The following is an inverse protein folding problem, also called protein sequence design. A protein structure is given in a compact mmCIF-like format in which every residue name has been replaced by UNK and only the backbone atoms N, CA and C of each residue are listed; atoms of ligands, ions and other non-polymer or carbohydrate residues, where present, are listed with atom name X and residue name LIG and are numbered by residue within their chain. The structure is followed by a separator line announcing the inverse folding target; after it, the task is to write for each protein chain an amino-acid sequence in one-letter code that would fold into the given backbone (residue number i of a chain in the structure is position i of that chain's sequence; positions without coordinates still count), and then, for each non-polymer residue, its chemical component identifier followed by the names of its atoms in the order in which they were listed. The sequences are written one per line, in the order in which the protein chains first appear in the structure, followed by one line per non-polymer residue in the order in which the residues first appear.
data_IF_457143052410
#
_entry.id   IF_457143052410
#
_cell.length_a   1.000
_cell.length_b   1.000
_cell.length_c   1.000
_cell.angle_alpha   90.00
_cell.angle_beta   90.00
_cell.angle_gamma   90.00
#
_symmetry.space_group_name_H-M   'P 1'
#
loop_
_entity.id
_entity.type
_entity.pdbx_description
1 polymer ?
#
# COMPACT_ATOMS: atom_id res chain seq x y z
N UNK A 1 -2.76 3.38 -13.09
CA UNK A 1 -3.42 3.33 -14.11
C UNK A 1 -4.73 4.05 -13.74
N UNK A 2 -5.41 4.89 -13.16
CA UNK A 2 -6.59 5.72 -12.90
C UNK A 2 -5.68 7.02 -13.61
N UNK A 3 -4.66 7.21 -13.69
CA UNK A 3 -3.43 8.46 -13.61
C UNK A 3 -3.44 8.55 -15.41
N UNK A 4 -3.57 7.00 -15.76
CA UNK A 4 -3.19 7.94 -17.30
C UNK A 4 -4.13 7.15 -18.23
N UNK A 5 -5.18 6.35 -18.06
CA UNK A 5 -6.09 5.29 -18.42
C UNK A 5 -7.76 6.05 -18.33
N UNK A 6 -7.75 6.44 -16.79
CA UNK A 6 -8.89 6.81 -16.59
C UNK A 6 -9.05 8.22 -16.49
N UNK A 7 -9.66 8.85 -14.95
CA UNK A 7 -9.70 10.30 -14.58
C UNK A 7 -8.26 11.22 -14.79
N UNK A 8 -7.26 10.70 -15.13
CA UNK A 8 -6.55 11.51 -15.14
C UNK A 8 -5.81 12.03 -13.57
N UNK A 9 -4.38 12.17 -13.18
CA UNK A 9 -3.78 13.14 -12.08
C UNK A 9 -5.18 13.71 -11.11
N UNK A 10 -5.16 15.14 -11.91
CA UNK A 10 -6.37 16.01 -11.67
C UNK A 10 -6.96 16.00 -11.39
N UNK A 11 -8.22 15.01 -11.83
CA UNK A 11 -9.69 14.46 -10.95
C UNK A 11 -9.20 13.30 -9.80
N UNK A 12 -8.19 12.73 -9.95
CA UNK A 12 -7.92 11.70 -8.72
C UNK A 12 -7.94 12.49 -7.58
N UNK A 13 -6.70 13.67 -8.21
CA UNK A 13 -6.44 14.50 -6.63
C UNK A 13 -7.84 14.92 -5.96
N UNK A 14 -8.54 15.66 -7.03
CA UNK A 14 -9.78 16.07 -6.33
C UNK A 14 -10.68 14.91 -5.40
N UNK A 15 -10.77 13.48 -6.27
CA UNK A 15 -10.87 12.94 -5.41
C UNK A 15 -10.55 12.12 -3.84
N UNK A 16 -8.70 12.59 -4.34
CA UNK A 16 -8.33 12.38 -2.49
C UNK A 16 -8.97 13.28 -1.83
N UNK A 17 -8.80 14.78 -2.02
CA UNK A 17 -8.78 15.61 -1.39
C UNK A 17 -10.37 15.78 -0.30
N UNK A 18 -11.45 15.11 -1.50
CA UNK A 18 -13.15 14.74 -0.97
C UNK A 18 -12.35 13.63 0.15
N UNK A 19 -11.76 12.56 0.09
CA UNK A 19 -12.02 11.76 1.11
C UNK A 19 -10.78 12.31 2.28
N UNK A 20 -10.45 13.11 2.38
CA UNK A 20 -9.49 13.13 3.00
C UNK A 20 -9.99 14.52 4.22
N UNK A 21 -10.99 15.01 3.49
CA UNK A 21 -12.12 15.95 4.34
C UNK A 21 -13.51 15.42 5.00
N UNK A 22 -13.54 14.28 4.61
CA UNK A 22 -14.73 13.07 4.96
C UNK A 22 -15.75 13.21 4.06
N UNK A 23 -15.69 14.07 2.68
CA UNK A 23 -17.25 14.76 1.97
C UNK A 23 -17.32 12.88 1.37
N UNK A 24 -16.78 11.88 1.25
CA UNK A 24 -16.66 10.88 0.37
C UNK A 24 -15.85 9.62 0.72
N UNK A 25 -15.94 8.72 0.76
CA UNK A 25 -15.38 7.30 1.00
C UNK A 25 -14.31 6.94 0.24
N UNK A 26 -13.10 6.63 0.64
CA UNK A 26 -12.16 5.78 -0.33
C UNK A 26 -12.71 4.89 -1.16
N UNK A 27 -14.02 3.90 -0.78
CA UNK A 27 -14.00 2.97 -0.99
C UNK A 27 -14.84 3.82 -2.71
N UNK A 28 -15.67 4.45 -2.15
CA UNK A 28 -16.99 4.79 -3.03
C UNK A 28 -16.12 6.17 -4.74
N UNK A 29 -15.37 6.73 -3.47
CA UNK A 29 -14.12 7.24 -5.03
C UNK A 29 -13.60 6.83 -5.74
N UNK A 30 -12.67 5.48 -5.18
CA UNK A 30 -12.08 4.39 -6.13
C UNK A 30 -12.97 3.88 -6.88
N UNK A 31 -14.49 3.77 -6.80
CA UNK A 31 -15.33 2.66 -7.79
C UNK A 31 -15.49 3.26 -9.06
N UNK A 32 -15.31 5.09 -8.71
CA UNK A 32 -15.39 5.94 -9.82
C UNK A 32 -14.43 6.07 -10.48
N UNK A 33 -12.84 6.30 -9.91
CA UNK A 33 -11.94 6.03 -10.82
C UNK A 33 -11.80 4.81 -11.69
N UNK A 34 -11.68 3.56 -10.72
CA UNK A 34 -11.93 2.59 -11.91
C UNK A 34 -12.53 2.05 -12.76
N UNK A 35 -14.21 3.00 -12.62
CA UNK A 35 -15.09 2.90 -13.68
C UNK A 35 -14.39 4.06 -15.18
N UNK A 36 -14.24 4.77 -14.75
CA UNK A 36 -13.56 5.69 -15.81
C UNK A 36 -12.34 4.81 -16.65
N UNK A 37 -11.55 4.00 -15.84
CA UNK A 37 -10.82 3.40 -16.96
C UNK A 37 -11.82 1.53 -17.25
N UNK A 38 -12.54 1.45 -16.54
CA UNK A 38 -13.33 -0.21 -17.20
C UNK A 38 -14.25 0.41 -18.31
N UNK A 39 -14.64 1.57 -18.21
CA UNK A 39 -15.26 2.09 -19.64
C UNK A 39 -14.87 2.35 -20.98
N UNK A 40 -13.19 1.84 -21.10
CA UNK A 40 -12.83 2.29 -22.07
C UNK A 40 -11.57 1.36 -22.58
N UNK A 41 -11.47 0.46 -21.24
CA UNK A 41 -10.15 -0.78 -21.29
C UNK A 41 -10.54 -2.04 -20.62
N UNK A 42 -10.11 -3.18 -21.51
CA UNK A 42 -10.28 -4.45 -20.98
C UNK A 42 -9.39 -4.45 -19.91
N UNK A 43 -9.57 -5.58 -18.93
CA UNK A 43 -8.73 -5.83 -17.63
C UNK A 43 -7.65 -6.29 -18.11
N UNK A 44 -7.29 -7.23 -18.92
CA UNK A 44 -6.18 -7.74 -20.08
C UNK A 44 -5.55 -6.57 -20.67
N UNK A 45 -6.21 -5.73 -20.60
CA UNK A 45 -5.09 -4.50 -21.36
C UNK A 45 -4.80 -3.78 -20.58
N UNK A 46 -5.53 -3.17 -19.12
CA UNK A 46 -4.66 -2.92 -18.14
C UNK A 46 -3.89 -3.62 -17.36
N UNK A 47 -3.58 -5.04 -17.54
CA UNK A 47 -2.81 -5.86 -17.31
C UNK A 47 -1.69 -5.93 -17.24
N UNK A 48 -1.38 -5.20 -18.86
CA UNK A 48 -0.06 -5.49 -20.22
C UNK A 48 0.61 -3.89 -19.73
N UNK A 49 -0.89 -2.95 -19.89
CA UNK A 49 -0.01 -1.79 -19.51
C UNK A 49 0.42 -1.28 -18.03
N UNK A 50 0.19 -1.90 -17.06
CA UNK A 50 0.92 -2.52 -15.41
C UNK A 50 2.22 -3.19 -15.77
N UNK A 51 2.47 -4.32 -16.12
CA UNK A 51 3.46 -4.92 -16.14
C UNK A 51 4.56 -3.95 -17.37
N UNK A 52 4.14 -3.67 -17.98
CA UNK A 52 5.37 -2.74 -19.04
C UNK A 52 5.64 -0.99 -17.95
N UNK A 53 4.92 -0.61 -17.56
CA UNK A 53 5.05 0.55 -16.84
C UNK A 53 5.37 0.93 -15.56
N UNK A 54 4.76 0.04 -14.43
CA UNK A 54 5.13 -0.05 -13.41
C UNK A 54 6.54 -0.54 -12.93
N UNK A 55 7.22 0.06 -12.20
CA UNK A 55 9.01 -0.44 -12.09
C UNK A 55 8.94 -0.49 -10.15
N UNK A 56 9.95 -1.22 -9.39
CA UNK A 56 9.99 -1.61 -7.84
C UNK A 56 10.40 -0.32 -7.30
N UNK A 57 10.33 0.05 -6.59
CA UNK A 57 10.84 1.22 -5.70
C UNK A 57 12.18 0.34 -5.50
N UNK A 58 13.32 1.78 -5.69
CA UNK A 58 14.77 1.51 -5.39
C UNK A 58 15.21 0.88 -3.53
N UNK A 59 15.61 -0.28 -4.05
CA UNK A 59 16.02 -0.84 -2.35
C UNK A 59 15.15 -1.95 -2.19
N UNK A 60 13.95 -2.05 -3.19
CA UNK A 60 12.81 -3.22 -2.90
C UNK A 60 13.24 -4.76 -2.77
N UNK A 61 13.25 -5.43 -3.81
CA UNK A 61 14.53 -6.16 -3.67
C UNK A 61 15.72 -6.82 -3.23
N UNK A 62 16.77 -5.78 -2.62
CA UNK A 62 17.19 -5.91 -1.50
C UNK A 62 16.54 -5.98 -0.05
N UNK A 63 15.36 -5.24 0.10
CA UNK A 63 14.58 -5.60 1.19
C UNK A 63 13.97 -6.79 1.42
N UNK A 64 13.35 -6.84 0.45
CA UNK A 64 12.34 -8.73 -0.03
C UNK A 64 12.90 -9.77 0.46
N UNK A 65 15.01 -9.71 -0.23
CA UNK A 65 15.55 -10.79 -0.05
C UNK A 65 15.93 -10.54 1.06
N UNK A 66 16.49 -9.82 1.95
CA UNK A 66 16.70 -9.98 3.27
C UNK A 66 15.79 -10.44 4.40
N UNK A 67 14.93 -10.07 3.94
CA UNK A 67 13.21 -10.40 4.76
C UNK A 67 13.68 -11.77 4.25
N UNK A 68 13.34 -12.60 3.15
CA UNK A 68 13.23 -14.02 3.03
C UNK A 68 14.59 -14.57 3.93
N UNK A 69 15.43 -13.82 3.66
CA UNK A 69 17.23 -14.99 4.21
C UNK A 69 16.71 -14.81 6.00
N UNK A 70 16.13 -14.30 6.25
CA UNK A 70 15.68 -13.61 7.95
C UNK A 70 14.44 -14.32 8.04
N UNK A 71 13.41 -15.20 7.33
CA UNK A 71 12.41 -15.78 7.68
C UNK A 71 11.56 -14.76 8.23
N UNK A 72 11.36 -13.54 7.57
CA UNK A 72 10.99 -12.76 8.25
C UNK A 72 9.38 -12.89 7.20
N UNK A 73 8.05 -12.64 7.27
CA UNK A 73 6.90 -12.37 6.67
C UNK A 73 6.57 -11.66 5.98
N UNK A 74 6.70 -11.38 4.36
CA UNK A 74 6.66 -10.59 3.47
C UNK A 74 5.16 -10.27 3.32
N UNK A 75 4.38 -9.32 3.27
CA UNK A 75 2.83 -9.44 3.01
C UNK A 75 2.51 -8.26 1.81
N UNK A 76 2.07 -8.22 1.11
CA UNK A 76 1.25 -7.23 0.31
C UNK A 76 0.06 -7.03 0.60
N UNK A 77 -0.06 -6.08 1.26
CA UNK A 77 -1.99 -5.53 1.96
C UNK A 77 -2.06 -4.75 0.40
N UNK A 78 -2.77 -4.53 -0.51
CA UNK A 78 -3.10 -3.40 -1.17
C UNK A 78 -4.54 -2.64 -1.77
N UNK A 79 -5.26 -1.87 -2.11
CA UNK A 79 -6.76 -1.31 -2.62
C UNK A 79 -6.54 -1.63 -3.78
N UNK A 80 -5.32 -2.43 -4.31
CA UNK A 80 -5.65 -2.81 -6.22
C UNK A 80 -6.33 -4.31 -5.70
N UNK A 81 -6.12 -4.85 -7.23
CA UNK A 81 -6.57 -6.38 -7.66
C UNK A 81 -5.87 -7.50 -7.32
N UNK A 82 -6.12 -8.38 -6.84
CA UNK A 82 -5.08 -9.70 -7.08
C UNK A 82 -4.26 -9.85 -8.24
N UNK A 83 -5.12 -10.13 -9.54
CA UNK A 83 -4.84 -10.33 -10.71
C UNK A 83 -3.45 -9.46 -11.23
N UNK A 84 -4.05 -8.12 -10.87
CA UNK A 84 -3.33 -7.36 -11.48
C UNK A 84 -1.51 -7.04 -10.90
N UNK A 85 -2.12 -6.89 -9.37
CA UNK A 85 -0.55 -7.04 -8.42
C UNK A 85 0.77 -8.42 -8.54
N UNK A 86 -0.45 -9.59 -9.03
CA UNK A 86 0.70 -10.70 -9.26
C UNK A 86 0.98 -10.81 -10.24
N UNK A 87 0.46 -10.24 -11.23
CA UNK A 87 0.92 -10.15 -12.77
C UNK A 87 2.23 -8.96 -12.79
N UNK A 88 2.15 -7.97 -11.99
CA UNK A 88 2.98 -7.07 -12.08
C UNK A 88 4.05 -7.49 -11.42
N UNK A 89 3.97 -8.20 -9.92
CA UNK A 89 4.72 -8.59 -9.09
C UNK A 89 5.88 -9.75 -9.89
N UNK A 90 5.36 -11.21 -10.98
CA UNK A 90 5.55 -11.59 -11.69
C UNK A 90 6.70 -11.52 -12.58
N UNK A 91 6.27 -10.39 -13.23
CA UNK A 91 7.24 -9.89 -14.51
C UNK A 91 8.58 -8.64 -13.52
N UNK A 92 8.15 -8.20 -12.39
CA UNK A 92 9.70 -7.80 -11.68
C UNK A 92 10.30 -8.51 -11.22
N UNK A 93 9.74 -9.71 -10.74
CA UNK A 93 10.51 -10.76 -9.80
C UNK A 93 11.00 -11.89 -10.24
N UNK A 94 9.80 -12.71 -11.13
CA UNK A 94 10.14 -13.96 -11.38
C UNK A 94 8.90 -14.32 -11.02
N UNK A 95 8.13 -15.52 -11.43
CA UNK A 95 7.06 -16.32 -11.06
C UNK A 95 7.44 -17.17 -9.65
N UNK A 96 8.95 -17.45 -9.61
CA UNK A 96 8.93 -18.22 -7.89
C UNK A 96 8.75 -17.06 -6.91
N UNK A 97 9.69 -16.44 -6.99
CA UNK A 97 9.47 -15.35 -5.67
C UNK A 97 8.16 -14.64 -5.65
N UNK A 98 7.64 -14.23 -7.03
CA UNK A 98 5.98 -13.43 -6.80
C UNK A 98 5.25 -14.36 -6.27
N UNK A 99 5.41 -15.88 -6.40
CA UNK A 99 4.52 -16.84 -5.91
C UNK A 99 3.94 -17.07 -3.96
N UNK A 100 5.48 -16.63 -3.75
CA UNK A 100 5.76 -16.75 -2.41
C UNK A 100 5.29 -15.52 -1.49
N UNK A 101 5.16 -14.76 -1.73
CA UNK A 101 4.35 -13.37 -1.75
C UNK A 101 3.09 -13.03 -1.35
N UNK A 102 2.29 -13.00 -0.54
CA UNK A 102 1.15 -13.23 0.21
C UNK A 102 0.71 -11.80 -0.32
N UNK A 103 -0.84 -12.05 -0.97
CA UNK A 103 -1.36 -10.73 -1.18
C UNK A 103 -2.94 -10.93 -0.50
N UNK A 104 -3.07 -9.59 -0.19
CA UNK A 104 -4.60 -9.24 0.34
C UNK A 104 -4.49 -7.90 0.18
N UNK A 105 -5.87 -8.40 -0.71
CA UNK A 105 -6.53 -7.07 -1.32
C UNK A 105 -7.63 -7.72 -2.10
N UNK A 106 -7.73 -6.03 -2.69
CA UNK A 106 -9.48 -6.43 -3.48
C UNK A 106 -9.30 -7.49 -4.63
N UNK A 107 -10.40 -7.97 -5.31
CA UNK A 107 -10.48 -8.52 -5.99
C UNK A 107 -10.91 -7.99 -7.55
N UNK A 108 -11.31 -8.71 -8.97
CA UNK A 108 -11.92 -8.31 -9.95
C UNK A 108 -13.21 -9.57 -10.44
N UNK A 109 -14.50 -8.69 -10.80
CA UNK A 109 -15.57 -9.29 -11.18
C UNK A 109 -15.17 -8.84 -13.10
N UNK A 110 -15.38 -9.94 -13.94
CA UNK A 110 -15.24 -9.94 -15.50
C UNK A 110 -16.66 -10.54 -15.86
N UNK A 111 -17.13 -9.37 -16.36
CA UNK A 111 -18.61 -9.81 -16.96
C UNK A 111 -18.38 -10.60 -18.15
N UNK A 112 -19.84 -11.42 -18.82
CA UNK A 112 -19.51 -11.97 -19.96
C UNK A 112 -19.37 -11.45 -21.05
N UNK A 113 -20.08 -9.91 -21.19
CA UNK A 113 -19.60 -8.55 -22.05
C UNK A 113 -18.13 -8.09 -22.08
N UNK A 114 -17.28 -8.36 -21.38
CA UNK A 114 -15.73 -8.36 -21.13
C UNK A 114 -15.00 -7.23 -20.16
N UNK A 115 -16.81 -6.39 -19.79
CA UNK A 115 -16.45 -5.24 -19.06
C UNK A 115 -15.67 -5.84 -17.20
N UNK A 116 -15.29 -5.41 -16.67
CA UNK A 116 -15.11 -5.31 -15.41
C UNK A 116 -15.32 -4.35 -14.29
N UNK A 117 -15.65 -4.99 -12.78
CA UNK A 117 -15.50 -3.82 -11.99
C UNK A 117 -14.78 -4.83 -10.60
N UNK A 118 -14.51 -3.46 -9.80
CA UNK A 118 -13.47 -4.41 -8.34
C UNK A 118 -14.83 -4.61 -7.94
N UNK A 119 -14.13 -6.43 -7.12
CA UNK A 119 -14.82 -6.89 -6.17
C UNK A 119 -13.96 -6.19 -4.67
N UNK A 120 -14.82 -5.52 -3.86
CA UNK A 120 -14.00 -5.04 -2.61
C UNK A 120 -14.18 -6.08 -1.65
N UNK A 121 -13.09 -6.09 -0.99
CA UNK A 121 -12.76 -6.99 0.07
C UNK A 121 -13.68 -7.22 1.44
N UNK A 122 -13.72 -5.69 1.62
CA UNK A 122 -14.74 -5.43 2.44
C UNK A 122 -15.85 -4.32 2.30
N UNK A 123 -17.06 -4.90 1.64
CA UNK A 123 -17.71 -3.93 0.81
C UNK A 123 -18.44 -3.19 1.59
N UNK A 124 -18.53 -2.96 2.93
CA UNK A 124 -19.59 -2.38 3.72
C UNK A 124 -18.72 -1.58 4.64
N UNK A 125 -17.36 -1.83 4.35
CA UNK A 125 -16.58 -0.59 4.62
C UNK A 125 -15.88 0.53 4.21
N UNK A 126 -16.33 2.06 4.28
CA UNK A 126 -15.69 2.65 3.48
C UNK A 126 -14.40 2.62 2.77
N UNK A 127 -13.36 2.41 3.35
CA UNK A 127 -12.04 1.93 2.53
C UNK A 127 -12.03 0.93 1.11
N UNK A 128 -13.17 0.50 1.67
CA UNK A 128 -13.56 -0.72 0.20
C UNK A 128 -12.44 -2.08 0.67
N UNK A 129 -11.28 -2.02 0.95
CA UNK A 129 -10.35 -2.76 1.78
C UNK A 129 -9.71 -1.78 2.75
N UNK A 130 -10.21 -2.19 4.19
CA UNK A 130 -10.54 -2.15 5.21
C UNK A 130 -8.58 -2.59 5.82
N UNK A 131 -7.10 -2.37 5.56
CA UNK A 131 -6.55 -2.58 5.77
C UNK A 131 -6.00 -2.91 7.53
N UNK A 132 -6.56 -2.04 8.08
CA UNK A 132 -6.47 -2.86 9.85
C UNK A 132 -6.41 -4.13 9.94
N UNK A 133 -8.20 -4.90 9.17
CA UNK A 133 -8.43 -5.99 9.19
C UNK A 133 -7.03 -7.35 8.68
N UNK A 134 -6.09 -6.49 8.25
CA UNK A 134 -4.93 -7.99 7.69
C UNK A 134 -4.14 -7.63 8.55
N UNK A 135 -4.12 -6.57 9.48
CA UNK A 135 -2.97 -6.28 10.84
C UNK A 135 -3.40 -6.42 12.52
N UNK A 136 -4.54 -6.86 12.13
CA UNK A 136 -5.31 -6.56 13.54
C UNK A 136 -5.12 -8.70 14.18
N UNK A 137 -5.27 -9.51 13.38
CA UNK A 137 -4.99 -10.51 13.67
C UNK A 137 -3.99 -10.98 14.12
N UNK A 138 -2.88 -10.50 13.51
CA UNK A 138 -0.84 -10.56 13.95
C UNK A 138 -1.08 -10.11 15.28
N UNK A 139 -1.67 -8.86 15.52
CA UNK A 139 -1.77 -8.35 17.10
C UNK A 139 -2.44 -9.16 18.33
N UNK A 140 -3.49 -10.08 18.00
CA UNK A 140 -4.26 -11.29 18.92
C UNK A 140 -3.13 -12.56 19.16
N UNK A 141 -2.14 -12.84 18.58
CA UNK A 141 -1.24 -14.00 18.51
C UNK A 141 -0.92 -13.97 20.17
N UNK A 142 -0.54 -15.00 20.75
CA UNK A 142 -0.05 -15.14 22.06
C UNK A 142 1.49 -14.11 22.44
N UNK A 143 2.38 -15.24 21.29
CA UNK A 143 3.16 -14.02 20.53
C UNK A 143 3.09 -13.42 19.40
N UNK A 144 3.09 -11.68 19.86
CA UNK A 144 3.26 -11.27 18.54
C UNK A 144 3.64 -10.28 18.15
N UNK A 145 4.18 -10.69 16.81
CA UNK A 145 5.38 -9.87 15.82
C UNK A 145 5.09 -9.00 16.22
N UNK A 146 6.70 -8.08 15.85
CA UNK A 146 6.97 -7.05 15.38
C UNK A 146 6.26 -6.69 14.30
N UNK A 147 5.10 -5.58 14.06
CA UNK A 147 4.27 -5.36 12.27
C UNK A 147 5.01 -3.69 12.21
N UNK A 148 6.07 -4.01 10.96
CA UNK A 148 6.05 -3.31 10.19
C UNK A 148 4.86 -3.07 9.28
N UNK A 149 4.44 -1.14 9.20
CA UNK A 149 3.84 -1.55 7.97
C UNK A 149 4.64 -0.30 6.85
N UNK A 150 4.44 -0.15 5.61
CA UNK A 150 4.82 0.67 4.71
C UNK A 150 3.73 0.82 3.77
N UNK A 151 3.27 2.85 4.40
CA UNK A 151 2.18 3.25 2.53
C UNK A 151 2.60 4.57 3.17
N UNK A 152 1.78 4.87 1.75
CA UNK A 152 1.90 6.44 0.82
C UNK A 152 1.01 7.14 0.74
N UNK A 153 -0.61 6.17 0.85
CA UNK A 153 -1.12 6.92 0.22
C UNK A 153 -2.98 6.99 1.33
N UNK A 154 -4.26 7.05 0.88
CA UNK A 154 -4.89 7.78 1.42
C UNK A 154 -5.84 6.25 1.83
N UNK A 155 -5.54 5.55 0.86
CA UNK A 155 -6.06 3.77 1.58
C UNK A 155 -5.07 2.93 2.71
N UNK A 156 -4.36 3.75 3.09
CA UNK A 156 -3.61 3.07 4.16
C UNK A 156 -3.71 3.42 5.27
N UNK A 157 -4.70 5.10 5.46
CA UNK A 157 -5.52 5.23 6.57
C UNK A 157 -5.68 4.35 7.61
N UNK A 158 -6.35 3.78 6.98
CA UNK A 158 -6.88 2.22 8.08
C UNK A 158 -5.90 1.83 8.45
N UNK A 159 -4.99 1.53 7.90
CA UNK A 159 -3.27 0.83 8.53
C UNK A 159 -2.95 1.58 9.47
N UNK A 160 -3.15 2.68 10.12
CA UNK A 160 -1.78 3.75 9.84
C UNK A 160 -1.78 3.94 11.62
N UNK A 161 -2.81 3.88 12.15
CA UNK A 161 -2.62 3.06 13.12
C UNK A 161 -2.58 1.98 14.24
N UNK A 162 -2.45 0.63 13.77
CA UNK A 162 -2.31 -0.55 13.75
C UNK A 162 -0.75 -1.33 13.88
N UNK A 163 -0.10 -0.61 12.78
CA UNK A 163 1.39 -1.05 12.95
C UNK A 163 2.24 -0.76 14.14
N UNK A 164 3.47 -0.93 14.86
CA UNK A 164 4.25 -1.34 15.46
C UNK A 164 4.83 -0.20 15.30
N UNK A 165 5.63 -0.13 13.59
CA UNK A 165 6.35 0.42 13.26
C UNK A 165 5.84 1.06 12.22
N UNK A 166 5.15 2.33 11.58
CA UNK A 166 4.33 2.27 10.68
C UNK A 166 5.55 3.54 9.70
N UNK A 167 6.14 3.22 8.68
CA UNK A 167 6.44 3.52 7.67
C UNK A 167 6.23 4.36 7.02
N UNK A 168 5.91 5.89 6.62
CA UNK A 168 5.35 6.83 5.64
C UNK A 168 6.40 7.08 4.61
N UNK A 169 6.38 6.68 3.32
CA UNK A 169 6.67 7.42 2.15
C UNK A 169 6.40 8.40 1.89
N UNK A 170 7.53 9.57 1.55
CA UNK A 170 7.59 10.46 1.56
C UNK A 170 8.25 10.90 -0.19
N UNK A 171 7.92 11.73 -1.08
CA UNK A 171 8.17 12.11 -2.27
C UNK A 171 8.04 13.54 -2.43
N UNK A 172 9.40 14.21 -2.70
CA UNK A 172 9.67 15.50 -2.84
C UNK A 172 9.05 16.08 -4.18
N UNK A 173 7.93 17.19 -3.94
CA UNK A 173 7.06 17.71 -4.76
C UNK A 173 5.73 16.69 -5.26
N UNK A 174 5.31 16.08 -4.52
CA UNK A 174 4.33 14.90 -4.88
C UNK A 174 3.61 14.87 -3.14
N UNK A 175 1.94 14.37 -3.74
CA UNK A 175 0.92 14.37 -2.73
C UNK A 175 1.43 13.24 -1.48
N UNK A 176 2.17 13.86 -0.62
CA UNK A 176 2.26 12.67 0.67
C UNK A 176 0.94 12.74 1.58
N UNK A 177 -0.20 12.24 1.37
CA UNK A 177 -0.94 12.10 1.55
C UNK A 177 -1.42 11.11 3.03
N UNK A 178 -0.77 10.44 3.23
CA UNK A 178 -0.47 9.70 4.52
C UNK A 178 -0.05 10.25 5.41
N UNK A 179 0.95 11.02 5.17
CA UNK A 179 2.18 11.81 5.93
C UNK A 179 1.42 13.24 6.48
N UNK A 180 0.98 13.63 5.84
CA UNK A 180 -0.29 14.80 6.19
C UNK A 180 -1.33 14.22 6.92
N UNK A 181 -1.97 12.96 7.11
CA UNK A 181 -3.02 12.33 7.66
C UNK A 181 -2.29 12.12 9.22
N UNK A 182 -1.07 11.16 9.21
CA UNK A 182 -0.41 10.74 10.10
C UNK A 182 -0.45 12.03 11.00
N UNK A 183 0.29 13.35 10.64
CA UNK A 183 0.91 14.63 11.36
C UNK A 183 -0.52 14.98 11.96
N UNK A 184 -1.35 15.47 11.37
CA UNK A 184 -2.46 16.11 11.81
C UNK A 184 -3.03 15.06 12.71
N UNK A 185 -2.94 14.13 12.89
CA UNK A 185 -3.73 12.80 13.58
C UNK A 185 -2.72 12.66 14.97
N UNK A 186 -1.41 12.52 15.20
CA UNK A 186 -0.59 12.44 15.97
C UNK A 186 -0.16 11.27 15.90
N UNK A 187 -0.07 10.36 14.31
CA UNK A 187 0.19 9.18 14.74
C UNK A 187 1.60 8.94 14.25
N UNK A 188 2.67 8.66 15.18
CA UNK A 188 4.31 8.33 15.25
C UNK A 188 4.28 7.33 13.88
N UNK A 189 5.24 7.94 13.32
CA UNK A 189 5.30 7.32 11.84
C UNK A 189 7.11 7.68 11.29
N UNK A 190 7.70 7.13 10.82
CA UNK A 190 9.03 7.32 10.30
C UNK A 190 8.46 7.44 8.84
N UNK A 191 9.22 8.52 8.40
CA UNK A 191 9.09 9.24 7.02
C UNK A 191 10.46 8.63 5.93
N UNK A 192 10.26 7.71 4.78
CA UNK A 192 11.06 7.32 3.81
C UNK A 192 11.16 7.60 2.99
N UNK A 193 12.40 7.84 1.81
CA UNK A 193 11.71 7.84 0.40
C UNK A 193 12.33 6.60 -0.09
N UNK A 194 12.93 5.63 -0.04
CA UNK A 194 13.01 4.39 -0.71
C UNK A 194 13.39 3.35 -0.09
N UNK A 195 13.36 2.22 -0.29
CA UNK A 195 13.56 0.70 0.90
C UNK A 195 14.96 0.74 1.01
N UNK A 196 16.06 1.56 0.77
CA UNK A 196 17.19 1.40 1.02
C UNK A 196 17.13 1.95 2.45
N UNK A 197 16.35 3.30 2.49
CA UNK A 197 16.19 3.44 4.30
C UNK A 197 15.51 2.61 4.86
N UNK A 198 14.61 2.00 4.68
CA UNK A 198 14.39 1.16 5.08
C UNK A 198 14.48 -0.41 5.95
N UNK A 199 15.40 -0.87 4.91
CA UNK A 199 16.23 -1.88 4.92
C UNK A 199 17.21 -1.64 6.27
N UNK A 200 17.95 -0.61 6.44
CA UNK A 200 18.71 0.08 7.13
C UNK A 200 17.90 0.19 8.97
N UNK A 201 16.86 0.20 9.01
CA UNK A 201 16.30 0.93 9.62
C UNK A 201 15.20 -0.04 10.58
N UNK A 202 15.16 -1.28 9.68
CA UNK A 202 13.71 -2.63 10.19
C UNK A 202 15.54 -3.41 10.51
N UNK A 203 16.49 -3.75 9.85
CA UNK A 203 17.45 -4.20 10.85
C UNK A 203 17.80 -4.02 11.72
N UNK A 204 18.03 -2.23 11.96
CA UNK A 204 18.50 -2.07 13.37
C UNK A 204 17.94 -2.44 14.25
N UNK A 205 15.99 -2.27 14.03
CA UNK A 205 14.96 -3.08 15.25
C UNK A 205 14.98 -4.53 15.24
N UNK A 206 15.34 -5.63 14.52
CA UNK A 206 15.22 -6.64 14.45
C UNK A 206 16.17 -7.42 14.52
N UNK A 207 17.67 -6.57 14.56
CA UNK A 207 18.97 -6.77 15.27
C UNK A 207 18.92 -6.34 16.85
N UNK A 208 18.21 -5.64 17.58
CA UNK A 208 18.08 -5.05 19.19
C UNK A 208 18.88 -4.27 19.09
N UNK A 209 19.69 -3.21 17.77
CA UNK A 209 20.71 -2.57 17.98
C UNK A 209 19.51 -1.07 18.43
N UNK A 210 18.72 -0.70 17.65
CA UNK A 210 17.66 -0.29 18.16
C UNK A 210 16.52 -0.38 18.84
N UNK A 211 15.69 0.48 19.45
CA UNK A 211 14.33 -0.08 20.07
C UNK A 211 13.28 0.34 18.97
N UNK A 212 12.10 0.05 19.05
CA UNK A 212 10.63 0.58 18.04
C UNK A 212 10.39 1.97 18.61
N UNK A 213 10.77 2.33 19.78
CA UNK A 213 10.29 3.70 20.39
C UNK A 213 11.32 3.98 19.64
N UNK A 214 12.70 3.86 20.16
CA UNK A 214 14.14 4.97 19.90
C UNK A 214 13.79 5.69 18.17
N UNK A 215 13.47 4.91 16.95
CA UNK A 215 13.46 4.87 16.21
C UNK A 215 12.31 5.47 15.44
N UNK A 216 11.07 5.91 16.49
CA UNK A 216 9.83 6.66 16.07
C UNK A 216 9.77 7.44 17.17
N UNK A 217 11.04 7.73 17.60
CA UNK A 217 11.07 9.17 18.58
C UNK A 217 12.08 10.33 17.52
N UNK A 218 13.01 9.59 17.34
CA UNK A 218 14.53 10.13 16.37
C UNK A 218 13.75 10.43 14.89
N UNK A 219 12.39 10.00 14.55
CA UNK A 219 11.88 10.63 13.46
C UNK A 219 10.62 11.41 13.30
N UNK A 220 9.62 11.49 14.48
CA UNK A 220 9.47 12.47 15.34
C UNK A 220 9.91 13.85 15.12
N UNK A 221 11.25 13.69 16.00
CA UNK A 221 11.88 14.69 16.01
C UNK A 221 12.37 15.71 14.75
N UNK A 222 11.99 14.62 13.15
CA UNK A 222 12.88 15.19 12.16
C UNK A 222 11.50 16.03 11.30
N UNK A 223 10.46 15.94 12.16
CA UNK A 223 9.50 16.55 10.95
C UNK A 223 8.69 17.73 11.97
N UNK A 224 9.64 18.24 13.37
CA UNK A 224 9.67 19.52 14.16
C UNK A 224 10.36 20.76 13.35
#
# INVERSE_FOLDING_TARGET
MTDNLGFGKAERRKGNVKILSGETTFRDAFKLMLASVSEKHSFEECKEVLKKNIILDPGFKEFFRWCKANDIPFVIVSSGMTPLIRAVLSNLLGDEDAATIDIISNDVEVFPDGKWEIKYRHPTSGFGHDKSQAILPYKLLSDPPTLFFFGDGVSDMSAARHADVLYVKTIEGNENDLHAYCTREGIKHVPFTDFSQALESVQSIVTGVRTKEEVLEAAASLTV
#
